data_IF_511936250014
#
_entry.id   IF_511936250014
#
_cell.length_a   1.000
_cell.length_b   1.000
_cell.length_c   1.000
_cell.angle_alpha   90.00
_cell.angle_beta   90.00
_cell.angle_gamma   90.00
#
_symmetry.space_group_name_H-M   'P 1'
#
loop_
_entity.id
_entity.type
_entity.pdbx_description
1 polymer ?
#
# COMPACT_ATOMS: atom_id res chain seq x y z
N UNK A 1 -4.03 16.05 -18.20
CA UNK A 1 -4.39 15.34 -16.52
C UNK A 1 -3.11 14.23 -16.46
N UNK A 2 -2.45 14.09 -15.56
CA UNK A 2 -1.49 13.14 -15.63
C UNK A 2 -2.24 11.91 -14.85
N UNK A 3 -1.89 10.96 -15.38
CA UNK A 3 -2.74 10.17 -14.55
C UNK A 3 -1.93 9.36 -13.73
N UNK A 4 -1.26 9.17 -12.42
CA UNK A 4 -0.40 8.69 -11.54
C UNK A 4 -1.02 7.44 -10.72
N UNK A 5 -0.10 6.14 -10.58
CA UNK A 5 -0.65 5.42 -9.61
C UNK A 5 0.47 5.59 -8.49
N UNK A 6 -0.16 5.38 -7.15
CA UNK A 6 0.46 5.47 -6.44
C UNK A 6 0.70 3.32 -5.37
N UNK A 7 1.57 3.22 -5.26
CA UNK A 7 1.94 1.83 -4.13
C UNK A 7 2.87 2.21 -2.78
N UNK A 8 1.79 1.15 -2.13
CA UNK A 8 2.56 1.14 -0.84
C UNK A 8 3.25 -0.32 -0.99
N UNK A 9 4.60 -0.19 -0.84
CA UNK A 9 5.66 -1.64 -0.77
C UNK A 9 6.30 -1.50 0.53
N UNK A 10 6.54 -3.10 0.89
CA UNK A 10 7.43 -3.02 2.11
C UNK A 10 8.56 -4.23 1.68
N UNK A 11 9.82 -4.20 2.22
CA UNK A 11 10.82 -5.12 2.55
C UNK A 11 11.20 -6.35 3.16
N UNK A 12 10.57 -6.99 3.13
CA UNK A 12 9.98 -8.49 3.83
C UNK A 12 11.70 -8.60 4.43
N UNK A 13 12.35 -9.82 5.63
CA UNK A 13 12.59 -10.38 5.68
C UNK A 13 13.73 -10.83 5.38
N UNK A 14 13.43 -11.42 4.02
CA UNK A 14 14.60 -12.02 2.81
C UNK A 14 14.90 -10.95 1.98
N UNK A 15 14.19 -9.65 1.95
CA UNK A 15 14.87 -8.41 1.53
C UNK A 15 14.03 -8.80 -0.37
N UNK A 16 12.77 -9.54 -0.19
CA UNK A 16 12.07 -9.47 -1.19
C UNK A 16 11.15 -8.17 -0.76
N UNK A 17 10.69 -7.04 -2.48
CA UNK A 17 9.82 -6.58 -2.16
C UNK A 17 8.36 -6.79 -2.48
N UNK A 18 7.38 -6.62 -1.30
CA UNK A 18 6.29 -6.95 -1.20
C UNK A 18 5.61 -5.56 -1.78
N UNK A 19 4.70 -5.96 -3.04
CA UNK A 19 3.52 -4.69 -3.19
C UNK A 19 2.43 -4.77 -2.46
N UNK A 20 1.80 -4.26 -1.25
CA UNK A 20 0.58 -4.32 -0.59
C UNK A 20 -0.61 -3.67 -1.45
N UNK A 21 -0.53 -2.40 -1.73
CA UNK A 21 -1.60 -1.55 -2.31
C UNK A 21 -1.47 -0.91 -3.15
N UNK A 22 -2.42 -0.90 -4.18
CA UNK A 22 -2.36 0.10 -5.42
C UNK A 22 -3.19 1.48 -5.28
N UNK A 23 -3.27 2.63 -5.43
CA UNK A 23 -4.48 3.77 -5.53
C UNK A 23 -3.84 4.44 -6.83
N UNK A 24 -5.47 4.95 -7.11
CA UNK A 24 -5.46 6.39 -8.42
C UNK A 24 -5.03 7.45 -7.60
N UNK A 25 -3.83 8.38 -8.07
CA UNK A 25 -4.26 9.84 -8.18
C UNK A 25 -5.33 10.37 -8.41
N UNK A 26 -5.90 10.32 -9.32
CA UNK A 26 -7.30 10.97 -9.41
C UNK A 26 -8.68 10.82 -9.07
N UNK A 27 -8.47 9.81 -8.08
CA UNK A 27 -9.65 9.89 -7.15
C UNK A 27 -10.57 11.24 -6.90
N UNK A 28 -11.17 11.89 -7.26
CA UNK A 28 -11.55 13.46 -7.23
C UNK A 28 -12.10 13.89 -6.04
N UNK A 29 -11.08 15.10 -5.41
CA UNK A 29 -11.11 16.23 -4.91
C UNK A 29 -10.93 17.69 -5.65
N UNK A 30 -11.59 18.14 -6.69
CA UNK A 30 -11.16 19.07 -7.66
C UNK A 30 -10.25 20.43 -6.67
N UNK A 31 -9.82 20.36 -5.92
CA UNK A 31 -8.93 21.66 -5.21
C UNK A 31 -7.77 21.65 -4.65
N UNK A 32 -7.89 20.35 -3.86
CA UNK A 32 -6.15 19.96 -3.40
C UNK A 32 -6.27 18.52 -3.23
N UNK A 33 -5.49 17.39 -4.07
CA UNK A 33 -5.31 15.87 -3.59
C UNK A 33 -5.32 15.95 -2.12
N UNK A 34 -6.22 15.18 -1.07
CA UNK A 34 -5.69 14.84 0.03
C UNK A 34 -5.16 13.48 0.61
N UNK A 35 -3.74 14.20 -0.19
CA UNK A 35 -2.70 12.63 0.08
C UNK A 35 -2.27 11.75 1.64
N UNK A 36 -2.79 12.92 2.05
CA UNK A 36 -2.50 12.80 3.77
C UNK A 36 -3.98 11.76 4.21
N UNK A 37 -5.03 12.41 3.62
CA UNK A 37 -6.06 11.07 4.14
C UNK A 37 -6.18 9.50 3.44
N UNK A 38 -5.58 9.85 1.91
CA UNK A 38 -5.44 8.33 1.21
C UNK A 38 -4.45 7.56 2.10
N UNK A 39 -3.16 8.48 2.27
CA UNK A 39 -2.48 7.63 3.37
C UNK A 39 -2.59 6.81 4.45
N UNK A 40 -3.13 7.55 5.78
CA UNK A 40 -4.24 7.66 6.67
C UNK A 40 -5.26 6.35 6.23
N UNK A 41 -5.75 5.98 5.49
CA UNK A 41 -6.37 5.26 5.02
C UNK A 41 -6.00 3.79 4.85
N UNK A 42 -5.17 3.71 4.09
CA UNK A 42 -4.19 2.52 3.24
C UNK A 42 -3.07 2.18 4.07
N UNK A 43 -2.41 2.55 5.00
CA UNK A 43 -1.50 2.29 5.78
C UNK A 43 -1.83 0.90 6.78
N UNK A 44 -3.21 1.38 7.28
CA UNK A 44 -3.41 0.67 8.33
C UNK A 44 -3.53 -0.88 7.13
N UNK A 45 -4.55 -0.46 6.36
CA UNK A 45 -4.65 -1.75 5.47
C UNK A 45 -3.22 -2.63 5.26
N UNK A 46 -2.46 -1.85 4.69
CA UNK A 46 -1.22 -2.13 4.00
C UNK A 46 -0.73 -3.72 4.74
N UNK A 47 -0.71 -2.81 6.36
CA UNK A 47 -0.12 -3.22 7.80
C UNK A 47 -0.54 -4.86 7.60
N UNK A 48 -2.08 -4.66 7.80
CA UNK A 48 -3.17 -6.09 7.98
C UNK A 48 -2.54 -7.36 6.75
N UNK A 49 -2.24 -6.70 5.36
CA UNK A 49 -1.72 -7.33 4.79
C UNK A 49 -0.37 -8.16 4.69
N UNK A 50 0.41 -7.15 5.31
CA UNK A 50 1.62 -7.03 5.25
C UNK A 50 1.85 -8.74 6.80
N UNK A 51 1.07 -8.63 7.92
CA UNK A 51 1.02 -8.83 8.85
C UNK A 51 0.59 -10.67 8.43
N UNK A 52 -0.29 -10.84 7.66
CA UNK A 52 -1.18 -12.21 6.89
C UNK A 52 0.02 -12.62 5.99
N UNK A 53 0.71 -12.01 4.99
CA UNK A 53 1.85 -12.07 4.49
C UNK A 53 3.45 -13.08 5.16
N UNK A 54 3.37 -12.00 5.93
CA UNK A 54 4.59 -13.04 6.81
C UNK A 54 4.42 -14.14 8.03
N UNK A 55 2.62 -14.52 7.92
CA UNK A 55 2.31 -15.69 8.44
C UNK A 55 2.64 -16.88 7.43
N UNK A 56 2.01 -16.54 6.25
CA UNK A 56 1.47 -17.53 5.40
C UNK A 56 3.13 -18.07 5.06
N UNK A 57 4.31 -16.88 4.84
CA UNK A 57 5.42 -17.26 4.83
C UNK A 57 6.48 -17.75 5.60
N UNK A 58 5.89 -18.05 6.99
CA UNK A 58 5.73 -18.65 8.54
C UNK A 58 5.64 -20.41 8.60
N UNK A 59 4.59 -20.30 7.81
CA UNK A 59 3.46 -21.49 8.02
C UNK A 59 4.24 -22.44 6.35
N UNK A 60 5.03 -21.66 5.44
CA UNK A 60 5.47 -22.22 3.97
C UNK A 60 7.08 -22.94 4.49
N UNK A 61 7.73 -22.49 5.55
CA UNK A 61 8.88 -23.20 5.73
C UNK A 61 8.95 -24.39 6.95
#
# INVERSE_FOLDING_TARGET
>A
MSKGIRILLISDSEQTIVVLVGGNKSEQEDTTPNWNRWYKKMIPIADQIFMKYEIEQGESK
#
